data_IF_983613925420
#
_entry.id   IF_983613925420
#
_cell.length_a   1.000
_cell.length_b   1.000
_cell.length_c   1.000
_cell.angle_alpha   90.00
_cell.angle_beta   90.00
_cell.angle_gamma   90.00
#
_symmetry.space_group_name_H-M   'P 1'
#
loop_
_entity.id
_entity.type
_entity.pdbx_description
1 polymer ?
#
# COMPACT_ATOMS: atom_id res chain seq x y z
N UNK A 1 -13.37 -18.30 -3.88
CA UNK A 1 -12.03 -18.29 -4.62
C UNK A 1 -12.28 -16.69 -5.74
N UNK A 2 -12.95 -16.75 -6.38
CA UNK A 2 -13.66 -15.74 -7.28
C UNK A 2 -12.99 -13.87 -6.80
N UNK A 3 -13.00 -13.67 -4.80
CA UNK A 3 -12.57 -12.77 -4.95
C UNK A 3 -10.88 -12.67 -4.94
N UNK A 4 -10.30 -13.68 -4.83
CA UNK A 4 -8.94 -13.73 -4.60
C UNK A 4 -8.21 -13.20 -6.05
N UNK A 5 -8.73 -13.57 -7.49
CA UNK A 5 -8.60 -13.47 -8.32
C UNK A 5 -8.78 -11.62 -8.98
N UNK A 6 -9.59 -11.63 -8.41
CA UNK A 6 -9.91 -9.82 -9.03
C UNK A 6 -9.06 -9.18 -7.87
N UNK A 7 -8.81 -9.64 -7.02
CA UNK A 7 -7.55 -8.48 -5.99
C UNK A 7 -6.43 -9.25 -6.16
N UNK A 8 -6.16 -9.79 -7.10
CA UNK A 8 -4.66 -10.00 -7.84
C UNK A 8 -4.39 -9.38 -9.12
N UNK A 9 -5.54 -9.32 -10.03
CA UNK A 9 -5.73 -8.96 -11.22
C UNK A 9 -5.88 -7.25 -11.02
N UNK A 10 -6.31 -6.66 -10.33
CA UNK A 10 -6.28 -5.25 -9.55
C UNK A 10 -4.92 -4.87 -9.06
N UNK A 11 -4.36 -5.88 -8.26
CA UNK A 11 -2.98 -5.49 -8.29
C UNK A 11 -2.35 -5.50 -9.25
N UNK A 12 -2.19 -6.67 -10.21
CA UNK A 12 -1.26 -6.26 -11.20
C UNK A 12 -1.56 -5.40 -12.23
N UNK A 13 -3.24 -4.79 -12.59
CA UNK A 13 -3.47 -3.70 -13.32
C UNK A 13 -3.07 -2.28 -13.05
N UNK A 14 -2.78 -2.65 -11.46
CA UNK A 14 -2.26 -1.28 -11.08
C UNK A 14 -0.87 -0.28 -11.04
N UNK A 15 -0.20 -2.16 -10.56
CA UNK A 15 1.04 -2.31 -10.90
C UNK A 15 1.74 -1.89 -12.33
N UNK A 16 1.04 -2.59 -13.45
CA UNK A 16 0.76 -2.35 -15.16
C UNK A 16 0.85 -0.90 -15.15
N UNK A 17 -0.27 0.21 -14.93
CA UNK A 17 -0.54 1.25 -14.96
C UNK A 17 0.42 2.18 -14.43
N UNK A 18 0.59 1.86 -12.84
CA UNK A 18 2.37 2.42 -12.22
C UNK A 18 3.52 2.51 -13.32
N UNK A 19 3.89 1.23 -13.58
CA UNK A 19 4.53 1.03 -14.52
C UNK A 19 4.91 1.21 -15.87
N UNK A 20 3.98 1.68 -16.23
CA UNK A 20 2.84 2.67 -18.04
C UNK A 20 3.32 3.83 -17.78
N UNK A 21 3.22 4.90 -16.41
CA UNK A 21 2.50 6.11 -16.03
C UNK A 21 4.69 6.06 -15.79
N UNK A 22 5.21 5.75 -15.11
CA UNK A 22 6.34 6.02 -14.80
C UNK A 22 7.66 5.81 -16.11
N UNK A 23 7.54 4.76 -16.92
CA UNK A 23 8.63 4.55 -18.20
C UNK A 23 8.04 5.28 -19.21
N UNK A 24 6.84 5.36 -19.29
CA UNK A 24 5.65 6.12 -20.76
C UNK A 24 5.97 7.72 -20.67
N UNK A 25 5.79 8.00 -19.39
CA UNK A 25 5.51 9.25 -19.16
C UNK A 25 7.05 10.27 -18.15
N UNK A 26 7.26 9.31 -16.70
CA UNK A 26 8.06 9.79 -16.05
C UNK A 26 9.65 9.92 -16.73
N UNK A 27 9.87 8.96 -16.82
CA UNK A 27 11.39 8.38 -17.33
C UNK A 27 11.40 9.33 -18.33
N UNK A 28 10.87 9.40 -19.83
CA UNK A 28 11.35 10.53 -20.90
C UNK A 28 11.51 12.07 -20.63
N UNK A 29 10.41 12.13 -19.61
CA UNK A 29 10.42 13.84 -19.15
C UNK A 29 11.84 13.73 -18.08
N UNK A 30 12.13 13.01 -17.24
CA UNK A 30 13.42 13.48 -16.52
C UNK A 30 14.55 12.85 -17.59
N UNK A 31 14.46 12.06 -18.31
CA UNK A 31 15.47 12.11 -19.42
C UNK A 31 15.82 13.30 -19.88
N UNK A 32 14.38 13.77 -20.48
CA UNK A 32 14.92 15.06 -21.03
C UNK A 32 14.92 16.61 -20.57
N UNK A 33 14.87 16.24 -18.90
CA UNK A 33 15.48 17.38 -18.26
C UNK A 33 16.60 17.47 -17.57
N UNK A 34 16.81 15.91 -17.37
CA UNK A 34 17.86 15.81 -16.36
C UNK A 34 19.42 15.15 -16.94
N UNK A 35 19.27 14.95 -18.49
CA UNK A 35 20.13 14.14 -19.04
C UNK A 35 19.80 11.98 -18.33
N UNK A 36 20.51 11.86 -19.36
CA UNK A 36 20.54 10.15 -19.82
C UNK A 36 21.87 9.71 -18.34
N UNK A 37 22.69 10.06 -17.65
CA UNK A 37 23.45 10.02 -16.65
C UNK A 37 22.58 9.99 -15.42
N UNK A 38 22.04 11.05 -14.96
CA UNK A 38 21.30 11.28 -14.16
C UNK A 38 20.03 10.13 -14.23
N UNK A 39 19.30 10.37 -15.16
CA UNK A 39 18.15 8.94 -15.15
C UNK A 39 18.35 7.63 -14.99
N UNK A 40 19.49 7.31 -15.80
CA UNK A 40 20.22 6.01 -15.27
C UNK A 40 20.59 5.69 -13.86
N UNK A 41 20.59 6.83 -12.64
CA UNK A 41 21.00 6.68 -11.83
C UNK A 41 19.07 6.66 -10.93
N UNK A 42 18.90 7.67 -11.24
CA UNK A 42 17.96 8.24 -9.71
C UNK A 42 16.61 7.56 -10.91
N UNK A 43 16.35 7.09 -11.88
CA UNK A 43 15.14 6.60 -11.90
C UNK A 43 14.84 5.22 -11.29
N UNK A 44 15.82 4.10 -10.66
CA UNK A 44 15.16 3.32 -10.31
C UNK A 44 14.93 3.56 -8.64
N UNK A 45 15.75 4.56 -8.15
CA UNK A 45 15.27 5.32 -7.10
C UNK A 45 13.82 5.30 -6.67
N UNK A 46 13.57 6.50 -7.59
CA UNK A 46 12.33 6.61 -8.07
C UNK A 46 10.93 6.24 -8.36
N UNK A 47 11.10 5.02 -9.11
CA UNK A 47 10.47 4.18 -8.92
C UNK A 47 9.97 2.91 -7.88
N UNK A 48 11.23 2.88 -7.16
CA UNK A 48 11.21 1.93 -5.59
C UNK A 48 10.62 2.97 -4.93
N UNK A 49 10.45 3.91 -5.10
CA UNK A 49 9.83 5.00 -3.61
C UNK A 49 8.05 4.92 -4.53
N UNK A 50 7.91 4.97 -5.57
CA UNK A 50 6.45 4.67 -6.11
C UNK A 50 6.44 3.82 -6.03
N UNK A 51 6.41 2.91 -6.63
CA UNK A 51 5.93 1.21 -5.92
C UNK A 51 6.03 1.09 -4.55
N UNK A 52 6.64 1.56 -3.52
CA UNK A 52 6.28 1.60 -2.07
C UNK A 52 5.32 2.49 -2.03
N UNK A 53 5.32 3.65 -1.92
CA UNK A 53 3.69 4.69 -1.97
C UNK A 53 2.71 4.04 -2.30
N UNK A 54 2.69 3.26 -3.75
CA UNK A 54 1.51 2.68 -4.00
C UNK A 54 1.17 1.44 -3.22
N UNK A 55 1.59 0.45 -3.09
CA UNK A 55 1.87 -0.82 -2.62
C UNK A 55 0.87 -0.15 -1.04
N UNK A 56 2.06 0.64 -0.34
CA UNK A 56 1.79 1.19 0.95
C UNK A 56 0.19 1.55 1.07
N UNK A 57 -0.15 2.11 0.03
CA UNK A 57 -1.63 2.74 0.12
C UNK A 57 -2.65 1.93 -0.11
N UNK A 58 -2.38 0.82 -0.97
CA UNK A 58 -3.11 -0.02 -0.96
C UNK A 58 -3.55 -1.04 0.12
N UNK A 59 -2.71 -1.53 0.64
CA UNK A 59 -1.82 -2.29 1.22
C UNK A 59 -2.84 -1.82 3.03
N UNK A 60 -2.39 -0.55 3.42
CA UNK A 60 -3.32 0.35 4.35
C UNK A 60 -4.66 1.00 4.33
N UNK A 61 -5.19 0.71 2.79
CA UNK A 61 -6.50 1.06 2.73
C UNK A 61 -7.48 -0.46 2.75
N UNK A 62 -6.71 -1.82 2.36
CA UNK A 62 -7.25 -3.09 2.27
C UNK A 62 -7.62 -3.22 4.04
N UNK A 63 -6.17 -3.26 4.82
CA UNK A 63 -6.40 -3.52 6.26
C UNK A 63 -6.72 -2.87 6.90
N UNK A 64 -7.56 -1.42 6.26
CA UNK A 64 -8.34 -0.63 7.25
C UNK A 64 -9.75 -1.10 7.11
N UNK A 65 -9.69 -1.61 5.99
CA UNK A 65 -11.56 -1.89 5.16
C UNK A 65 -11.61 -3.42 5.95
N UNK A 66 -10.48 -3.95 6.17
CA UNK A 66 -11.13 -5.30 7.04
C UNK A 66 -11.10 -5.24 8.07
N UNK A 67 -10.00 -4.41 8.80
CA UNK A 67 -9.83 -4.15 10.41
C UNK A 67 -11.69 -4.31 11.21
N UNK A 68 -11.58 -4.91 12.23
CA UNK A 68 -12.85 -5.50 13.20
C UNK A 68 -13.06 -4.25 13.95
N UNK A 69 -11.71 -3.25 14.57
CA UNK A 69 -11.96 -2.40 15.18
C UNK A 69 -10.37 -1.00 15.10
N UNK A 70 -10.75 -0.17 15.45
CA UNK A 70 -9.76 0.92 15.17
C UNK A 70 -8.86 0.77 13.77
N UNK A 71 -9.73 0.78 12.91
CA UNK A 71 -9.41 0.44 11.34
C UNK A 71 -8.30 1.75 11.29
N UNK A 72 -8.22 2.82 10.37
CA UNK A 72 -6.80 3.37 10.63
C UNK A 72 -5.55 3.10 11.50
N UNK A 73 -5.83 2.76 12.76
CA UNK A 73 -4.58 1.93 12.95
C UNK A 73 -3.95 0.98 12.49
N UNK A 74 -4.98 -0.10 12.51
CA UNK A 74 -4.73 -1.50 11.66
C UNK A 74 -4.19 -0.82 10.47
N UNK A 75 -4.34 0.14 9.58
CA UNK A 75 -4.09 0.53 8.20
C UNK A 75 -2.65 0.69 8.20
N UNK A 76 -2.31 2.23 9.32
CA UNK A 76 -1.02 2.44 9.47
C UNK A 76 0.23 1.38 10.05
N UNK A 77 -0.59 0.70 10.30
CA UNK A 77 0.22 -0.29 11.57
C UNK A 77 1.49 -0.73 10.45
N UNK A 78 0.09 -1.79 8.78
CA UNK A 78 0.94 -2.22 7.53
C UNK A 78 2.21 -1.23 7.37
N UNK A 79 2.43 -0.35 7.24
CA UNK A 79 3.32 0.37 6.78
C UNK A 79 4.94 0.20 8.29
N UNK A 80 4.37 0.84 9.26
CA UNK A 80 5.10 0.54 10.45
C UNK A 80 5.60 -0.95 10.37
N UNK A 81 4.98 -1.75 10.60
CA UNK A 81 5.03 -3.51 10.72
C UNK A 81 6.41 -3.85 9.29
N UNK A 82 5.71 -3.63 8.34
CA UNK A 82 6.68 -4.11 6.88
C UNK A 82 7.91 -3.40 7.40
N UNK A 83 8.16 -2.23 7.68
CA UNK A 83 9.15 -1.14 7.87
C UNK A 83 10.08 -2.04 8.57
N UNK A 84 9.73 -2.42 10.19
CA UNK A 84 10.08 -3.40 11.64
C UNK A 84 10.84 -4.60 10.77
N UNK A 85 10.16 -5.22 9.53
CA UNK A 85 10.22 -6.63 9.24
C UNK A 85 12.03 -7.07 8.46
N UNK A 86 11.90 -5.25 7.49
CA UNK A 86 13.11 -5.47 7.01
C UNK A 86 14.44 -5.49 7.77
N UNK A 87 14.94 -4.66 8.78
CA UNK A 87 16.00 -4.57 9.84
C UNK A 87 16.06 -6.34 10.29
N UNK A 88 14.72 -7.05 11.12
CA UNK A 88 14.76 -8.47 11.33
C UNK A 88 14.80 -9.20 10.54
N UNK A 89 14.77 -9.39 9.16
CA UNK A 89 14.90 -10.65 8.33
C UNK A 89 16.51 -10.23 8.14
N UNK A 90 16.81 -8.85 8.17
CA UNK A 90 18.36 -8.67 7.79
C UNK A 90 19.10 -9.39 8.90
N UNK A 91 19.03 -8.65 10.14
CA UNK A 91 19.50 -9.56 11.22
C UNK A 91 19.76 -10.95 11.73
N UNK A 92 18.28 -11.16 10.96
CA UNK A 92 18.24 -13.22 11.57
C UNK A 92 18.94 -13.55 9.77
N UNK A 93 19.38 -13.53 8.83
CA UNK A 93 20.26 -13.59 7.15
C UNK A 93 21.63 -13.79 8.09
N UNK A 94 22.15 -12.53 8.94
CA UNK A 94 23.49 -12.44 9.49
C UNK A 94 23.84 -13.28 10.12
N UNK A 95 22.81 -13.86 11.27
CA UNK A 95 22.88 -14.40 12.20
C UNK A 95 23.00 -16.21 12.01
N UNK A 96 22.16 -16.71 10.66
CA UNK A 96 22.47 -17.54 9.95
C UNK A 96 23.29 -17.61 8.71
N UNK A 97 24.03 -17.05 8.02
CA UNK A 97 24.70 -16.77 6.90
C UNK A 97 25.63 -15.40 7.02
N UNK A 98 26.29 -16.45 7.25
CA UNK A 98 27.94 -15.78 6.61
C UNK A 98 28.31 -13.84 6.33
N UNK A 99 29.21 -13.57 7.30
CA UNK A 99 30.52 -12.81 7.05
C UNK A 99 30.10 -11.36 6.63
N UNK A 100 28.60 -10.74 5.76
CA UNK A 100 28.86 -9.42 5.32
C UNK A 100 28.09 -8.99 6.22
N UNK A 101 28.47 -7.37 6.39
CA UNK A 101 27.41 -6.65 7.78
C UNK A 101 26.51 -6.14 6.82
N UNK A 102 24.90 -6.22 6.87
CA UNK A 102 24.02 -6.53 6.45
C UNK A 102 23.49 -4.90 6.24
N UNK A 103 24.08 -4.21 7.30
CA UNK A 103 23.40 -2.79 7.62
C UNK A 103 24.75 -1.80 7.62
N UNK A 104 25.73 -2.31 6.78
CA UNK A 104 27.15 -1.64 6.33
C UNK A 104 26.44 -0.79 5.33
N UNK A 105 25.74 -0.23 4.49
CA UNK A 105 25.05 0.25 3.16
C UNK A 105 23.94 1.64 4.04
N UNK A 106 23.50 1.14 5.03
CA UNK A 106 22.69 2.25 6.16
C UNK A 106 23.15 3.30 6.87
N UNK A 107 24.71 3.06 6.93
CA UNK A 107 25.76 3.41 7.85
C UNK A 107 26.05 4.77 6.84
N UNK A 108 26.12 5.02 5.50
CA UNK A 108 26.14 6.09 4.58
C UNK A 108 24.97 6.91 4.65
N UNK A 109 25.51 8.74 4.75
CA UNK A 109 24.84 9.45 4.82
C UNK A 109 23.47 9.15 3.60
N UNK A 110 23.72 8.68 2.71
CA UNK A 110 22.90 8.55 1.67
C UNK A 110 22.43 7.54 1.83
N UNK A 111 22.40 6.54 2.68
CA UNK A 111 21.67 5.24 3.11
C UNK A 111 20.87 5.39 4.13
N UNK A 112 21.16 6.29 4.66
CA UNK A 112 20.26 6.52 6.40
C UNK A 112 18.90 8.13 5.66
N UNK A 113 19.41 8.80 5.02
CA UNK A 113 18.77 9.64 4.29
C UNK A 113 17.46 8.97 2.94
N UNK A 114 17.62 7.82 2.33
CA UNK A 114 16.87 7.18 1.66
C UNK A 114 16.15 6.46 2.48
N UNK A 115 16.58 6.11 3.45
CA UNK A 115 15.95 5.08 4.63
C UNK A 115 14.55 5.96 5.61
N UNK A 116 14.82 7.05 5.32
CA UNK A 116 14.31 8.09 6.11
C UNK A 116 13.18 8.59 5.18
N UNK A 117 13.51 8.85 4.13
CA UNK A 117 12.50 8.96 2.90
C UNK A 117 11.35 7.92 2.76
N UNK A 118 11.95 6.51 2.24
CA UNK A 118 11.49 5.14 1.98
C UNK A 118 10.07 5.54 3.33
N UNK A 119 10.73 5.39 4.95
CA UNK A 119 10.24 5.38 6.13
C UNK A 119 8.79 6.03 5.83
N UNK A 120 9.20 7.65 5.60
CA UNK A 120 8.09 8.52 5.79
C UNK A 120 7.21 8.21 4.18
N UNK A 121 7.60 7.78 3.57
CA UNK A 121 7.07 7.25 2.12
C UNK A 121 5.90 6.17 2.81
N UNK A 122 6.50 5.39 3.40
CA UNK A 122 5.42 4.35 3.58
C UNK A 122 4.40 4.44 4.57
N UNK A 123 5.00 5.16 5.96
CA UNK A 123 3.63 5.29 6.73
C UNK A 123 2.91 6.81 6.16
N UNK A 124 3.69 7.61 5.39
CA UNK A 124 2.31 8.51 4.93
C UNK A 124 1.49 7.74 4.02
N UNK A 125 1.86 6.85 3.13
CA UNK A 125 1.06 6.67 1.84
C UNK A 125 -0.10 5.37 2.58
N UNK A 126 0.65 4.69 3.67
CA UNK A 126 -0.08 3.22 4.55
C UNK A 126 -1.28 4.26 5.29
N UNK A 127 -0.73 5.18 5.92
CA UNK A 127 -2.00 5.84 6.51
C UNK A 127 -2.75 6.49 5.78
N UNK A 128 -2.51 7.55 4.68
CA UNK A 128 -3.65 7.88 3.58
C UNK A 128 -4.63 6.76 3.19
N UNK A 129 -4.43 5.56 2.99
CA UNK A 129 -4.84 4.26 2.58
C UNK A 129 -5.64 3.88 3.85
N UNK A 130 -5.58 3.62 4.93
CA UNK A 130 -6.21 3.58 6.02
C UNK A 130 -7.66 4.58 6.32
N UNK A 131 -7.05 6.04 5.94
CA UNK A 131 -8.11 6.88 5.93
C UNK A 131 -8.80 6.65 4.54
N UNK A 132 -8.78 6.46 3.65
CA UNK A 132 -9.46 5.88 2.17
C UNK A 132 -10.35 4.93 2.70
N UNK A 133 -9.87 3.73 3.05
CA UNK A 133 -10.24 2.47 3.26
C UNK A 133 -11.42 2.78 4.81
N UNK A 134 -11.15 3.30 5.73
CA UNK A 134 -12.11 3.23 6.71
C UNK A 134 -13.25 4.30 5.82
N UNK A 135 -13.26 5.33 5.41
CA UNK A 135 -14.38 6.03 4.73
C UNK A 135 -15.27 4.98 3.51
N UNK A 136 -14.34 4.44 3.08
CA UNK A 136 -15.06 3.20 1.94
C UNK A 136 -16.01 2.14 2.90
N UNK A 137 -15.12 2.08 4.11
CA UNK A 137 -16.36 0.83 4.92
C UNK A 137 -17.32 1.84 5.62
N UNK A 138 -17.27 2.57 6.22
CA UNK A 138 -18.39 3.39 6.72
C UNK A 138 -19.68 3.71 5.93
N UNK A 139 -18.84 4.08 4.53
CA UNK A 139 -20.00 4.52 3.44
C UNK A 139 -21.03 2.97 3.07
N UNK A 140 -19.96 2.10 2.82
CA UNK A 140 -20.47 0.44 2.27
C UNK A 140 -21.77 0.02 3.73
N UNK A 141 -21.12 0.13 4.69
CA UNK A 141 -21.86 -0.56 6.31
C UNK A 141 -23.32 0.19 5.72
N UNK A 142 -23.40 2.12 5.58
CA UNK A 142 -24.88 2.85 5.56
C UNK A 142 -25.62 2.35 4.60
N UNK A 143 -25.29 1.94 3.36
CA UNK A 143 -25.50 1.42 2.14
C UNK A 143 -26.10 -0.05 2.48
N UNK A 144 -25.57 -0.93 3.48
CA UNK A 144 -25.58 -2.43 3.93
C UNK A 144 -27.04 -2.52 4.63
N UNK A 145 -26.92 -1.35 5.62
CA UNK A 145 -27.84 -1.40 7.03
C UNK A 145 -29.41 -0.62 6.22
N UNK A 146 -29.25 0.29 5.28
CA UNK A 146 -30.32 0.59 4.90
C UNK A 146 -30.84 -0.38 3.78
N UNK A 147 -30.17 -0.85 2.94
CA UNK A 147 -31.01 -2.73 2.61
C UNK A 147 -31.72 -3.05 3.28
N UNK A 148 -30.99 -3.88 4.56
CA UNK A 148 -31.36 -4.46 5.73
C UNK A 148 -32.80 -4.34 6.08
N UNK A 149 -32.86 -2.66 6.26
CA UNK A 149 -34.14 -1.59 6.94
C UNK A 149 -35.21 -1.87 6.05
N UNK A 150 -34.74 -1.64 4.45
CA UNK A 150 -35.73 -1.51 3.27
C UNK A 150 -36.57 -3.50 3.12
N UNK A 151 -35.88 -4.14 3.35
CA UNK A 151 -35.71 -5.75 3.52
C UNK A 151 -36.75 -5.99 4.73
N UNK A 152 -36.65 -5.02 5.47
CA UNK A 152 -37.78 -5.86 6.49
C UNK A 152 -38.91 -5.34 6.90
N UNK A 153 -38.71 -4.02 6.22
CA UNK A 153 -40.05 -3.09 5.97
C UNK A 153 -40.69 -3.96 4.52
N UNK A 154 -40.35 -4.34 3.50
CA UNK A 154 -40.73 -5.03 2.69
C UNK A 154 -41.19 -6.32 3.22
N UNK A 155 -40.94 -7.34 3.94
CA UNK A 155 -41.19 -8.16 5.02
C UNK A 155 -42.27 -7.91 5.41
N UNK A 156 -42.70 -6.82 6.33
CA UNK A 156 -43.80 -6.28 6.95
C UNK A 156 -44.85 -6.23 6.68
N UNK A 157 -44.60 -5.61 5.55
CA UNK A 157 -46.02 -4.73 4.46
C UNK A 157 -46.40 -6.06 4.02
N UNK A 158 -45.40 -7.10 3.70
CA UNK A 158 -46.29 -8.73 2.76
C UNK A 158 -47.73 -9.08 3.64
N UNK A 159 -48.09 -8.74 3.07
CA UNK A 159 -49.63 -9.54 3.61
C UNK A 159 -49.70 -10.81 4.15
N UNK A 160 -49.87 -11.30 5.45
CA UNK A 160 -50.25 -12.60 5.62
C UNK A 160 -51.43 -13.57 5.08
N UNK A 161 -51.34 -13.48 3.63
CA UNK A 161 -51.89 -14.82 3.36
C UNK A 161 -51.98 -16.16 3.58
N UNK A 162 -53.46 -16.41 4.69
CA UNK A 162 -54.49 -17.00 4.51
C UNK A 162 -54.57 -17.56 2.84
#
# INVERSE_FOLDING_TARGET
MKSFGAVLFGILLALGIGVLVMLGIVAPVFTRFFGQSLASTALPTVVLIFVAAFSFYFGGMFASYRAPSRRKLHGTLVGLISFAVSPLVNALTSAFGGGSDPFANLRTSTGVLLSVVLFATVLGASYVGARRGEVVYAHNAQVLRQREIRRQREQASAPEGQ
#
